data_IF_005599365860
#
_entry.id   IF_005599365860
#
_cell.length_a   1.000
_cell.length_b   1.000
_cell.length_c   1.000
_cell.angle_alpha   90.00
_cell.angle_beta   90.00
_cell.angle_gamma   90.00
#
_symmetry.space_group_name_H-M   'P 1'
#
loop_
_entity.id
_entity.type
_entity.pdbx_description
1 polymer ?
#
# COMPACT_ATOMS: atom_id res chain seq x y z
N UNK A 1 3.58 7.91 9.02
CA UNK A 1 2.67 8.60 7.87
C UNK A 1 1.52 7.40 7.89
N UNK A 2 0.66 8.20 7.64
CA UNK A 2 -1.30 7.38 7.73
C UNK A 2 -1.03 6.95 5.89
N UNK A 3 -0.21 7.24 5.22
CA UNK A 3 -0.62 6.99 3.60
C UNK A 3 0.76 7.40 2.83
N UNK A 4 1.16 6.00 2.44
CA UNK A 4 2.53 5.65 1.62
C UNK A 4 2.39 6.47 0.36
N UNK A 5 1.59 6.49 -0.24
CA UNK A 5 1.39 7.62 -1.72
C UNK A 5 1.84 8.96 -1.06
N UNK A 6 1.03 9.35 0.09
CA UNK A 6 1.22 10.68 0.40
C UNK A 6 3.07 11.07 1.00
N UNK A 7 3.15 9.96 1.73
CA UNK A 7 4.51 9.71 1.76
C UNK A 7 5.83 9.62 0.82
N UNK A 8 5.58 8.89 -0.37
CA UNK A 8 6.14 9.03 -1.59
C UNK A 8 6.01 10.66 -2.05
N UNK A 9 5.16 11.04 -2.16
CA UNK A 9 5.11 12.38 -2.70
C UNK A 9 6.16 13.40 -2.21
N UNK A 10 5.69 12.77 -0.56
CA UNK A 10 6.04 13.91 0.13
C UNK A 10 7.81 13.83 0.16
N UNK A 11 7.97 12.71 -0.02
CA UNK A 11 10.24 12.71 0.01
C UNK A 11 10.49 13.07 -1.69
N UNK A 12 9.66 12.97 -2.46
CA UNK A 12 9.75 13.61 -3.69
C UNK A 12 10.13 15.30 -3.86
N UNK A 13 8.76 15.54 -2.94
CA UNK A 13 8.82 17.06 -3.09
C UNK A 13 9.89 17.78 -2.21
N UNK A 14 10.39 17.37 -1.22
CA UNK A 14 11.85 17.58 -0.04
C UNK A 14 13.08 17.70 -0.97
N UNK A 15 13.41 16.81 -2.38
CA UNK A 15 14.00 17.36 -3.25
C UNK A 15 13.96 18.53 -3.88
N UNK A 16 13.00 19.18 -4.03
CA UNK A 16 12.73 20.59 -4.92
C UNK A 16 13.27 21.66 -3.72
N UNK A 17 14.75 21.81 -3.76
CA UNK A 17 14.94 22.56 -2.33
C UNK A 17 14.53 24.11 -2.44
N UNK A 18 14.24 24.76 -3.45
CA UNK A 18 14.02 25.92 -3.97
C UNK A 18 12.55 25.99 -3.24
N UNK A 19 11.55 25.02 -3.64
CA UNK A 19 9.77 25.06 -3.62
C UNK A 19 9.71 25.03 -2.31
N UNK A 20 10.43 23.73 -1.89
CA UNK A 20 10.43 22.85 -0.52
C UNK A 20 10.74 23.90 0.52
N UNK A 21 11.69 24.97 0.48
CA UNK A 21 12.35 26.24 0.83
C UNK A 21 10.86 27.14 1.35
N UNK A 22 10.34 27.46 0.33
CA UNK A 22 9.17 28.39 -0.06
C UNK A 22 8.18 28.26 0.40
N UNK A 23 7.73 27.09 0.44
CA UNK A 23 6.19 26.42 1.22
C UNK A 23 7.22 25.98 2.86
N UNK A 24 7.59 25.80 3.09
CA UNK A 24 8.48 25.64 4.64
C UNK A 24 8.03 27.06 5.68
N UNK A 25 8.66 28.34 4.81
CA UNK A 25 8.94 29.38 5.41
C UNK A 25 7.82 29.84 5.11
N UNK A 26 6.32 30.06 3.96
CA UNK A 26 4.77 30.11 3.86
C UNK A 26 3.82 29.56 5.02
N UNK A 27 4.20 28.29 5.11
CA UNK A 27 3.20 27.91 6.05
C UNK A 27 3.75 27.32 7.26
N UNK A 28 5.04 27.60 7.84
CA UNK A 28 5.91 27.04 9.12
C UNK A 28 6.90 28.12 9.45
N UNK A 29 7.08 29.16 8.86
CA UNK A 29 8.17 30.26 8.93
C UNK A 29 8.85 30.13 9.15
N UNK A 30 9.80 28.79 9.08
CA UNK A 30 11.05 27.94 8.91
C UNK A 30 10.83 27.07 8.07
N UNK A 31 12.64 26.10 7.35
CA UNK A 31 12.88 25.62 6.82
C UNK A 31 13.03 24.17 7.94
N UNK A 32 12.06 23.33 7.71
CA UNK A 32 12.05 22.11 8.13
C UNK A 32 13.05 21.07 7.40
N UNK A 33 13.64 21.06 8.75
CA UNK A 33 14.49 19.47 7.97
C UNK A 33 13.89 17.90 8.20
N UNK A 34 13.98 17.50 7.12
CA UNK A 34 13.31 16.01 6.96
C UNK A 34 14.77 15.02 7.47
N UNK A 35 14.00 14.18 8.69
CA UNK A 35 14.32 12.55 9.31
C UNK A 35 13.99 11.74 9.04
N UNK A 36 14.67 11.26 8.44
CA UNK A 36 14.37 9.72 7.78
C UNK A 36 13.88 8.89 8.65
N UNK A 37 13.10 8.06 8.89
CA UNK A 37 12.47 7.26 10.22
C UNK A 37 13.40 6.31 10.52
N UNK A 38 14.75 5.96 9.58
CA UNK A 38 15.65 4.43 9.94
C UNK A 38 16.63 5.93 10.19
N UNK A 39 16.82 6.99 10.62
CA UNK A 39 17.98 7.62 10.70
C UNK A 39 18.46 7.33 11.99
N UNK A 40 19.66 6.95 12.58
CA UNK A 40 20.04 6.39 13.97
C UNK A 40 19.57 7.58 14.72
N UNK A 41 19.18 7.38 16.56
CA UNK A 41 18.64 8.19 17.22
C UNK A 41 17.19 8.89 17.45
N UNK A 42 16.50 8.03 15.94
CA UNK A 42 15.23 8.63 15.59
C UNK A 42 14.80 7.38 16.22
N UNK A 43 14.17 7.23 17.57
CA UNK A 43 13.07 6.75 18.46
C UNK A 43 13.61 6.19 19.78
N UNK A 44 13.56 7.27 21.08
CA UNK A 44 13.20 7.07 22.20
C UNK A 44 12.69 7.99 23.23
N UNK A 45 11.26 8.11 23.32
CA UNK A 45 10.47 8.54 23.94
C UNK A 45 9.50 9.82 23.40
N UNK A 46 9.26 9.84 22.14
CA UNK A 46 8.23 10.74 21.95
C UNK A 46 6.57 10.13 22.07
N UNK A 47 5.95 11.46 22.36
CA UNK A 47 4.55 10.87 22.49
C UNK A 47 3.61 9.99 21.50
N UNK A 48 2.53 8.89 21.94
CA UNK A 48 2.11 8.13 21.13
C UNK A 48 1.47 8.56 19.62
N UNK A 49 1.85 8.25 18.60
CA UNK A 49 1.48 8.62 17.13
C UNK A 49 -0.08 8.50 17.79
N UNK A 50 -0.56 9.72 17.21
CA UNK A 50 -2.05 9.64 16.79
C UNK A 50 -2.33 8.75 15.94
N UNK A 51 -3.95 8.02 16.25
CA UNK A 51 -4.73 7.36 15.52
C UNK A 51 -5.20 7.87 13.85
N UNK A 52 -5.45 7.41 13.05
CA UNK A 52 -6.19 7.83 12.20
C UNK A 52 -7.23 8.83 12.17
N UNK A 53 -8.24 8.14 12.67
CA UNK A 53 -8.96 8.73 13.50
C UNK A 53 -8.74 10.13 13.89
N UNK A 54 -8.23 10.53 15.09
CA UNK A 54 -7.39 11.66 15.44
C UNK A 54 -7.22 12.37 14.58
N UNK A 55 -6.10 12.19 13.64
CA UNK A 55 -5.71 12.69 12.37
C UNK A 55 -6.85 13.26 11.32
N UNK A 56 -7.97 12.64 11.12
CA UNK A 56 -8.83 12.69 10.29
C UNK A 56 -9.71 14.20 11.20
N UNK A 57 -9.89 14.18 12.73
CA UNK A 57 -10.62 14.86 12.99
C UNK A 57 -10.05 16.10 13.24
N UNK A 58 -8.82 16.25 13.11
CA UNK A 58 -8.03 17.53 13.12
C UNK A 58 -7.69 17.82 11.73
N UNK A 59 -7.58 17.21 10.45
CA UNK A 59 -8.00 17.12 9.19
C UNK A 59 -9.32 18.36 9.18
N UNK A 60 -10.26 17.74 9.42
CA UNK A 60 -11.66 18.44 8.99
C UNK A 60 -11.51 19.74 10.23
N UNK A 61 -11.72 19.66 11.55
CA UNK A 61 -10.88 21.46 12.06
C UNK A 61 -10.42 22.11 10.89
N UNK A 62 -9.04 22.38 10.70
CA UNK A 62 -8.48 23.02 10.18
C UNK A 62 -8.84 23.28 8.59
N UNK A 63 -9.15 22.21 7.67
CA UNK A 63 -9.52 22.74 6.69
C UNK A 63 -10.63 22.55 6.08
N UNK A 64 -12.26 22.10 7.34
CA UNK A 64 -13.37 22.47 6.98
C UNK A 64 -13.64 21.14 5.81
N UNK A 65 -12.94 20.04 5.73
CA UNK A 65 -13.59 18.71 4.95
C UNK A 65 -13.01 17.58 5.63
N UNK A 66 -13.67 16.63 4.86
CA UNK A 66 -13.96 15.56 5.46
C UNK A 66 -11.96 14.87 4.90
N UNK A 67 -11.27 14.05 5.82
CA UNK A 67 -9.92 13.13 5.19
C UNK A 67 -10.29 12.85 4.14
N UNK A 68 -9.87 13.54 2.83
CA UNK A 68 -9.61 13.06 1.17
C UNK A 68 -8.71 11.44 1.23
N UNK A 69 -9.52 10.97 0.84
CA UNK A 69 -9.08 9.70 0.22
C UNK A 69 -7.86 8.96 0.05
N UNK A 70 -7.19 10.42 -0.66
CA UNK A 70 -5.43 10.12 -0.18
C UNK A 70 -4.58 10.03 0.49
N UNK A 71 -5.56 9.98 1.53
CA UNK A 71 -5.08 9.48 3.15
C UNK A 71 -5.29 8.00 3.67
N UNK A 72 -6.22 7.61 2.41
CA UNK A 72 -6.50 5.96 2.59
C UNK A 72 -5.77 5.03 2.04
N UNK A 73 -4.60 4.92 2.79
CA UNK A 73 -3.46 3.56 2.55
C UNK A 73 -4.18 2.33 2.36
N UNK A 74 -5.26 2.12 2.51
CA UNK A 74 -5.57 0.20 2.27
C UNK A 74 -6.17 0.03 1.33
N UNK A 75 -5.76 0.65 0.16
CA UNK A 75 -5.75 0.00 -1.29
C UNK A 75 -3.91 0.44 -1.69
N UNK A 76 -3.36 1.57 -1.13
CA UNK A 76 -1.93 1.49 -1.27
C UNK A 76 -0.94 0.53 -1.41
N UNK A 77 -0.79 0.06 -2.85
CA UNK A 77 0.05 -1.12 -2.96
C UNK A 77 1.54 -1.16 -3.62
N UNK A 78 2.66 -1.21 -3.36
CA UNK A 78 4.36 -0.96 -3.47
C UNK A 78 4.33 -2.00 -3.36
N UNK A 79 6.04 -2.31 -3.72
CA UNK A 79 6.75 -3.53 -3.93
C UNK A 79 6.91 -3.47 -2.58
N UNK A 80 7.07 -2.65 -2.08
CA UNK A 80 7.82 -3.26 -0.56
C UNK A 80 6.44 -3.10 0.51
N UNK A 81 5.06 -3.04 0.26
CA UNK A 81 3.74 -3.02 0.68
C UNK A 81 3.73 -4.72 1.39
N UNK A 82 3.33 -4.82 2.90
CA UNK A 82 3.01 -6.05 3.48
C UNK A 82 1.83 -6.48 2.94
N UNK A 83 1.49 -7.32 2.78
CA UNK A 83 -0.05 -7.95 2.04
C UNK A 83 -0.03 -9.44 3.32
N UNK A 84 -1.74 -9.06 3.52
CA UNK A 84 -2.40 -10.39 4.71
C UNK A 84 -3.20 -10.81 3.54
N UNK A 85 -2.92 -12.71 3.61
CA UNK A 85 -3.94 -12.87 2.75
C UNK A 85 -4.98 -13.57 3.99
N UNK A 86 -6.34 -13.47 4.44
CA UNK A 86 -6.88 -13.94 5.40
C UNK A 86 -7.55 -15.59 4.28
N UNK A 87 -7.77 -16.11 3.28
CA UNK A 87 -8.17 -17.03 2.08
C UNK A 87 -6.55 -17.98 2.29
N UNK A 88 -5.66 -17.69 2.79
CA UNK A 88 -4.57 -18.82 2.45
C UNK A 88 -5.15 -20.41 3.21
N UNK A 89 -4.90 -21.37 1.91
CA UNK A 89 -5.24 -22.83 2.15
C UNK A 89 -6.86 -22.63 1.64
N UNK A 90 -7.15 -21.70 1.15
CA UNK A 90 -8.64 -21.84 0.83
C UNK A 90 -9.59 -21.38 -0.39
N UNK A 91 -8.22 -20.80 -1.12
CA UNK A 91 -7.58 -20.09 -2.30
C UNK A 91 -7.90 -21.73 -3.41
N UNK A 92 -8.78 -22.28 -4.71
CA UNK A 92 -8.44 -23.03 -5.52
C UNK A 92 -7.48 -22.13 -6.76
N UNK A 93 -6.75 -22.41 -7.45
CA UNK A 93 -6.10 -22.28 -8.69
C UNK A 93 -6.98 -23.05 -9.92
N UNK A 94 -7.14 -22.33 -11.05
CA UNK A 94 -7.75 -22.86 -12.49
C UNK A 94 -7.19 -22.82 -13.53
N UNK A 95 -7.82 -22.93 -14.35
CA UNK A 95 -7.00 -22.62 -16.04
C UNK A 95 -8.46 -22.86 -16.51
N UNK A 96 -8.75 -21.58 -17.21
CA UNK A 96 -9.38 -21.67 -18.55
C UNK A 96 -9.43 -20.63 -19.59
N UNK A 97 -9.15 -21.15 -20.48
CA UNK A 97 -8.87 -20.50 -22.12
C UNK A 97 -7.38 -19.68 -22.06
N UNK A 98 -6.85 -20.12 -21.97
CA UNK A 98 -5.44 -19.61 -21.48
C UNK A 98 -5.22 -18.49 -19.89
N UNK A 99 -6.24 -18.63 -19.45
CA UNK A 99 -6.32 -17.92 -18.37
C UNK A 99 -6.42 -18.31 -17.04
N UNK A 100 -5.26 -17.50 -15.66
CA UNK A 100 -5.69 -18.69 -14.49
C UNK A 100 -6.07 -17.74 -13.92
N UNK A 101 -7.24 -18.84 -13.01
CA UNK A 101 -8.38 -18.39 -12.43
C UNK A 101 -8.37 -19.09 -10.71
N UNK A 102 -8.26 -17.48 -10.10
CA UNK A 102 -8.57 -17.81 -8.53
C UNK A 102 -9.70 -18.19 -8.19
N UNK A 103 -10.38 -18.87 -7.56
CA UNK A 103 -11.50 -19.63 -6.95
C UNK A 103 -11.41 -19.76 -5.44
N UNK A 104 -12.59 -19.74 -4.72
CA UNK A 104 -12.66 -20.39 -3.43
C UNK A 104 -13.35 -21.57 -3.46
N UNK A 105 -13.33 -22.86 -2.16
CA UNK A 105 -14.15 -23.98 -2.51
C UNK A 105 -15.51 -24.05 -2.86
N UNK A 106 -16.09 -22.68 -3.12
CA UNK A 106 -17.70 -22.68 -3.48
C UNK A 106 -17.31 -23.14 -5.25
N UNK A 107 -15.97 -22.45 -6.38
CA UNK A 107 -16.00 -22.25 -6.96
C UNK A 107 -16.31 -20.56 -7.24
N UNK A 108 -16.80 -19.80 -6.53
CA UNK A 108 -16.51 -18.76 -7.02
C UNK A 108 -15.46 -18.05 -7.19
N UNK A 109 -15.41 -17.69 -8.83
CA UNK A 109 -14.74 -16.67 -9.38
C UNK A 109 -13.99 -15.16 -8.50
N UNK A 110 -12.95 -15.11 -8.20
CA UNK A 110 -12.27 -14.16 -7.43
C UNK A 110 -11.40 -12.96 -8.50
N UNK A 111 -10.45 -13.56 -9.37
CA UNK A 111 -10.13 -13.18 -10.44
C UNK A 111 -9.36 -14.11 -11.47
N UNK A 112 -9.61 -13.30 -12.56
CA UNK A 112 -8.76 -14.20 -13.68
C UNK A 112 -8.52 -13.75 -14.52
N UNK A 113 -6.93 -13.94 -14.45
CA UNK A 113 -5.80 -12.69 -15.58
C UNK A 113 -4.90 -13.96 -16.37
N UNK A 114 -4.20 -13.25 -17.04
CA UNK A 114 -3.53 -13.83 -17.90
C UNK A 114 -2.48 -15.06 -17.13
N UNK A 115 -2.32 -16.65 -18.25
CA UNK A 115 -1.87 -17.62 -17.21
C UNK A 115 0.33 -16.92 -16.81
N UNK A 116 0.41 -15.72 -17.59
CA UNK A 116 1.93 -15.64 -17.23
C UNK A 116 2.14 -15.02 -14.98
N UNK A 117 0.46 -14.69 -14.80
CA UNK A 117 0.58 -14.62 -13.12
C UNK A 117 0.17 -16.15 -12.21
N UNK A 118 0.09 -17.44 -13.16
CA UNK A 118 0.03 -18.58 -12.18
C UNK A 118 0.95 -19.18 -11.20
N UNK A 119 2.22 -18.47 -11.48
CA UNK A 119 2.68 -18.63 -10.10
C UNK A 119 2.55 -17.93 -8.93
N UNK A 120 2.65 -16.52 -9.58
CA UNK A 120 2.19 -15.61 -8.65
C UNK A 120 0.99 -16.05 -7.61
N UNK A 121 -0.25 -16.14 -8.31
CA UNK A 121 -1.46 -16.81 -8.26
C UNK A 121 -1.40 -17.87 -6.72
N UNK A 122 -0.21 -19.17 -7.35
CA UNK A 122 -0.20 -20.63 -6.36
C UNK A 122 0.58 -20.06 -5.27
N UNK A 123 1.51 -18.96 -5.01
CA UNK A 123 2.26 -18.52 -4.24
C UNK A 123 0.80 -17.81 -3.26
N UNK A 124 0.20 -16.70 -3.63
CA UNK A 124 -0.38 -16.32 -3.04
C UNK A 124 -1.49 -16.83 -2.13
N UNK A 125 -2.14 -18.05 -3.07
CA UNK A 125 -3.27 -19.36 -2.50
C UNK A 125 -2.47 -19.75 -1.47
N UNK A 126 -1.00 -19.95 -1.44
CA UNK A 126 -0.42 -20.81 -0.01
C UNK A 126 0.31 -19.77 0.60
N UNK A 127 -0.11 -18.64 0.60
CA UNK A 127 0.70 -17.41 1.58
C UNK A 127 -0.10 -16.99 2.54
N UNK A 128 -0.02 -16.85 3.32
CA UNK A 128 -1.06 -15.88 4.25
C UNK A 128 -0.29 -14.81 4.66
N UNK A 129 1.06 -13.99 4.50
CA UNK A 129 1.70 -12.82 4.27
C UNK A 129 2.77 -12.64 4.01
N UNK A 130 2.89 -11.60 2.94
CA UNK A 130 4.21 -11.76 2.13
C UNK A 130 4.19 -10.30 1.62
N UNK A 131 5.47 -9.79 1.01
CA UNK A 131 5.67 -8.44 0.49
C UNK A 131 5.34 -8.71 -0.77
N UNK A 132 4.92 -7.50 -1.50
CA UNK A 132 4.75 -7.49 -2.78
C UNK A 132 5.70 -8.17 -4.07
N UNK A 133 6.62 -7.50 -3.70
CA UNK A 133 8.02 -8.23 -4.14
C UNK A 133 8.82 -9.39 -4.32
N UNK A 134 7.92 -9.97 -3.48
CA UNK A 134 8.40 -11.66 -3.28
C UNK A 134 7.26 -12.58 -4.02
N UNK A 135 6.25 -11.48 -4.64
CA UNK A 135 5.71 -12.33 -5.61
C UNK A 135 6.71 -13.12 -7.22
N UNK A 136 6.34 -14.50 -7.01
CA UNK A 136 7.22 -15.39 -8.21
C UNK A 136 6.90 -15.37 -9.15
N UNK A 137 7.66 -15.62 -10.13
CA UNK A 137 7.29 -15.66 -12.02
C UNK A 137 8.16 -14.47 -12.31
N UNK A 138 7.73 -14.32 -13.75
CA UNK A 138 8.55 -13.17 -14.76
C UNK A 138 7.66 -11.50 -14.93
N UNK A 139 7.13 -11.83 -13.69
CA UNK A 139 6.12 -10.51 -13.50
C UNK A 139 6.98 -8.89 -13.42
N UNK A 140 6.55 -7.86 -14.31
CA UNK A 140 7.01 -6.97 -13.42
C UNK A 140 6.86 -6.10 -12.23
N UNK A 141 7.67 -5.37 -11.85
CA UNK A 141 6.75 -4.66 -10.49
C UNK A 141 5.57 -4.48 -10.74
N UNK A 142 5.37 -3.36 -11.92
CA UNK A 142 4.12 -3.12 -12.23
C UNK A 142 2.78 -4.11 -12.17
N UNK A 143 3.70 -5.03 -13.43
CA UNK A 143 2.13 -6.28 -13.20
C UNK A 143 1.98 -6.69 -11.81
N UNK A 144 2.56 -7.07 -10.97
CA UNK A 144 3.20 -7.32 -9.23
C UNK A 144 2.20 -6.62 -8.37
N UNK A 145 2.18 -5.37 -8.89
CA UNK A 145 1.38 -3.44 -8.39
C UNK A 145 -0.35 -3.91 -8.79
N UNK A 146 -0.30 -4.33 -9.86
CA UNK A 146 -1.71 -4.12 -10.55
C UNK A 146 -2.36 -5.79 -9.98
N UNK A 147 -1.78 -6.75 -10.15
CA UNK A 147 -2.32 -8.29 -9.84
C UNK A 147 -2.53 -8.18 -8.29
N UNK A 148 -1.62 -7.63 -7.17
CA UNK A 148 -2.41 -7.77 -5.80
C UNK A 148 -3.15 -5.91 -5.58
N UNK A 149 -3.02 -5.37 -6.28
CA UNK A 149 -4.58 -4.16 -6.12
C UNK A 149 -5.36 -4.58 -6.53
N UNK A 150 -5.99 -5.68 -7.58
CA UNK A 150 -6.69 -6.29 -8.00
C UNK A 150 -7.52 -7.24 -6.83
N UNK A 151 -7.07 -7.90 -6.11
CA UNK A 151 -7.28 -8.74 -5.29
C UNK A 151 -7.12 -7.84 -3.63
N UNK A 152 -6.96 -6.76 -3.63
CA UNK A 152 -7.06 -6.01 -2.41
C UNK A 152 -8.54 -5.52 -2.56
N UNK A 153 -9.10 -5.04 -4.04
CA UNK A 153 -10.06 -4.42 -4.36
C UNK A 153 -11.18 -5.35 -4.00
N UNK A 154 -11.13 -6.61 -4.19
CA UNK A 154 -11.88 -7.79 -4.31
C UNK A 154 -12.00 -8.79 -2.78
N UNK A 155 -11.11 -7.58 -1.56
CA UNK A 155 -11.29 -7.64 -0.43
C UNK A 155 -10.62 -9.23 0.44
N UNK A 156 -9.94 -9.76 -0.93
CA UNK A 156 -9.10 -10.81 -0.49
C UNK A 156 -7.76 -10.92 -0.10
N UNK A 157 -7.01 -10.27 -0.22
CA UNK A 157 -6.29 -9.66 0.22
C UNK A 157 -6.37 -8.60 0.73
N UNK A 158 -5.41 -8.18 2.12
CA UNK A 158 -5.15 -6.61 2.94
C UNK A 158 -4.35 -6.27 2.56
N UNK A 159 -3.90 -4.78 2.97
CA UNK A 159 -2.65 -3.89 3.06
C UNK A 159 -2.72 -4.31 4.56
N UNK A 160 -1.34 -4.59 4.97
CA UNK A 160 -1.03 -4.70 6.40
C UNK A 160 0.10 -4.03 6.52
#
# INVERSE_FOLDING_TARGET
>A
MYSAYVDEVWHQFVLFTVEYSKFCTKYFGSYRHHFPSNAPGASVGGPPEATLAEFGARYREIFGVDLPQVWDDSRCVTPHRRIVNRYCGRLVLGSVDGMAELTDGSGRVFLSVNDIAREALRFIAGTGAFYVRELPGDLTDEEKIALIAGLVETRILRVG
#
